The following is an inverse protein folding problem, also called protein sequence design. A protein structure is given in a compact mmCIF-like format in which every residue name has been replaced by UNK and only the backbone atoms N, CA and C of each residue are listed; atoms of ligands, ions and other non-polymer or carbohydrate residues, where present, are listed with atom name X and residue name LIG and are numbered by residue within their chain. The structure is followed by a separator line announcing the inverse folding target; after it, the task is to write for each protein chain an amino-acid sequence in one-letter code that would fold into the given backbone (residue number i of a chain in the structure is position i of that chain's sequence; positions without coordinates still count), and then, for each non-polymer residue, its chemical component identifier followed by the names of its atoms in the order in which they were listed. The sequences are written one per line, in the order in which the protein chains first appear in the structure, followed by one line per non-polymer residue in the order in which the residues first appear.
data_IF_962442329189
#
_entry.id   IF_962442329189
#
_cell.length_a   1.000
_cell.length_b   1.000
_cell.length_c   1.000
_cell.angle_alpha   90.00
_cell.angle_beta   90.00
_cell.angle_gamma   90.00
#
_symmetry.space_group_name_H-M   'P 1'
#
loop_
_entity.id
_entity.type
_entity.pdbx_description
1 polymer ?
#
# COMPACT_ATOMS: atom_id res chain seq x y z
N UNK A 1 -21.71 -15.70 -21.30
CA UNK A 1 -20.61 -14.61 -21.89
C UNK A 1 -20.56 -13.25 -22.00
N UNK A 2 -19.31 -12.79 -21.93
CA UNK A 2 -19.21 -11.01 -21.94
C UNK A 2 -19.08 -11.02 -23.07
N UNK A 3 -19.63 -10.10 -23.81
CA UNK A 3 -19.36 -9.68 -25.33
C UNK A 3 -17.74 -9.15 -25.32
N UNK A 4 -17.69 -9.25 -26.33
CA UNK A 4 -15.58 -9.30 -26.50
C UNK A 4 -15.14 -8.30 -26.56
N UNK A 5 -16.38 -6.90 -26.69
CA UNK A 5 -15.75 -5.37 -26.52
C UNK A 5 -15.95 -4.91 -25.06
N UNK A 6 -16.69 -5.67 -24.35
CA UNK A 6 -16.97 -5.30 -22.71
C UNK A 6 -15.44 -5.30 -21.97
N UNK A 7 -15.63 -4.24 -21.16
CA UNK A 7 -14.24 -4.57 -20.59
C UNK A 7 -14.27 -5.66 -19.36
N UNK A 8 -12.49 -6.08 -19.15
CA UNK A 8 -12.72 -7.52 -18.29
C UNK A 8 -12.82 -6.71 -17.19
N UNK A 9 -13.25 -7.97 -16.46
CA UNK A 9 -13.52 -8.11 -14.84
C UNK A 9 -12.30 -7.36 -14.22
N UNK A 10 -12.24 -6.57 -13.24
CA UNK A 10 -11.01 -5.59 -12.33
C UNK A 10 -11.01 -6.79 -11.34
N UNK A 11 -9.54 -7.22 -11.59
CA UNK A 11 -8.87 -8.21 -11.02
C UNK A 11 -8.31 -7.68 -9.83
N UNK A 12 -7.36 -6.66 -9.54
CA UNK A 12 -6.86 -5.98 -8.81
C UNK A 12 -6.99 -5.75 -7.82
N UNK A 13 -8.72 -5.02 -7.30
CA UNK A 13 -9.43 -5.02 -5.79
C UNK A 13 -10.03 -6.64 -5.85
N UNK A 14 -10.35 -7.32 -6.73
CA UNK A 14 -11.28 -8.12 -6.23
C UNK A 14 -10.23 -9.56 -6.11
N UNK A 15 -9.12 -9.90 -6.16
CA UNK A 15 -8.16 -11.21 -6.17
C UNK A 15 -6.89 -10.63 -6.01
N UNK A 16 -6.02 -10.08 -6.71
CA UNK A 16 -4.78 -9.44 -6.60
C UNK A 16 -4.06 -8.60 -5.28
N UNK A 17 -4.46 -7.56 -4.94
CA UNK A 17 -4.23 -6.99 -3.45
C UNK A 17 -5.00 -7.57 -2.53
N UNK A 18 -5.75 -8.32 -2.45
CA UNK A 18 -6.31 -9.44 -1.33
C UNK A 18 -4.94 -10.62 -1.19
N UNK A 19 -4.44 -10.95 -2.29
CA UNK A 19 -3.28 -11.64 -1.92
C UNK A 19 -1.58 -10.86 -1.49
N UNK A 20 -2.08 -9.57 -2.38
CA UNK A 20 -0.75 -8.99 -2.30
C UNK A 20 -0.56 -8.52 -0.40
N UNK A 21 -1.99 -8.29 0.08
CA UNK A 21 -1.82 -7.67 1.57
C UNK A 21 -1.94 -9.03 2.36
N UNK A 22 -1.87 -10.32 2.26
CA UNK A 22 -2.18 -11.75 2.79
C UNK A 22 -0.45 -12.15 2.75
N UNK A 23 0.34 -12.16 1.35
CA UNK A 23 1.30 -12.01 1.63
C UNK A 23 2.54 -10.98 2.14
N UNK A 24 2.47 -9.98 2.01
CA UNK A 24 2.59 -8.56 2.92
C UNK A 24 2.90 -8.82 4.62
N UNK A 25 1.67 -9.06 5.06
CA UNK A 25 1.42 -10.07 6.15
C UNK A 25 2.22 -11.08 6.73
N UNK A 26 2.42 -11.69 5.72
CA UNK A 26 3.50 -13.22 6.17
C UNK A 26 4.81 -13.07 6.08
N UNK A 27 5.27 -11.91 5.12
CA UNK A 27 5.98 -11.29 5.11
C UNK A 27 6.89 -10.31 6.10
N UNK A 28 6.11 -9.30 6.58
CA UNK A 28 6.35 -8.85 7.75
C UNK A 28 6.44 -9.72 9.41
N UNK A 29 5.59 -10.52 9.56
CA UNK A 29 5.48 -11.01 10.39
C UNK A 29 5.64 -12.95 10.69
N UNK A 30 6.65 -13.07 9.91
CA UNK A 30 7.04 -14.64 9.62
C UNK A 30 6.99 -15.45 10.99
N UNK A 31 5.76 -16.24 10.92
CA UNK A 31 5.43 -17.13 12.37
C UNK A 31 6.58 -18.42 11.81
N UNK A 32 7.50 -18.79 11.18
CA UNK A 32 9.05 -19.73 10.69
C UNK A 32 9.81 -19.49 10.72
N UNK A 33 10.01 -18.04 10.55
CA UNK A 33 11.43 -17.00 10.16
C UNK A 33 11.87 -17.09 8.83
N UNK A 34 11.00 -17.54 7.64
CA UNK A 34 10.99 -17.33 6.35
C UNK A 34 10.03 -17.63 5.98
N UNK A 35 10.07 -17.13 4.39
CA UNK A 35 9.64 -16.78 3.26
C UNK A 35 8.71 -17.53 3.11
N UNK A 36 7.04 -17.14 3.11
CA UNK A 36 6.03 -17.63 2.89
C UNK A 36 5.97 -18.66 1.96
N UNK A 37 4.98 -19.99 2.18
CA UNK A 37 4.86 -20.87 0.95
C UNK A 37 3.98 -20.61 0.54
N UNK A 38 3.56 -20.39 -0.92
CA UNK A 38 2.64 -20.02 -1.61
C UNK A 38 1.40 -20.77 -1.44
N UNK A 39 0.91 -21.92 -1.50
CA UNK A 39 -0.04 -22.69 -0.75
C UNK A 39 -0.05 -23.19 0.52
N UNK A 40 1.29 -23.31 0.92
CA UNK A 40 0.88 -23.65 2.65
C UNK A 40 0.57 -22.64 3.15
N UNK A 41 0.91 -21.09 2.80
CA UNK A 41 0.52 -20.15 3.83
C UNK A 41 -0.30 -18.79 3.06
N UNK A 42 0.28 -18.51 2.05
CA UNK A 42 -0.39 -17.59 1.07
C UNK A 42 -1.93 -18.15 0.74
N UNK A 43 -2.35 -18.97 0.19
CA UNK A 43 -3.14 -19.33 0.18
C UNK A 43 -4.39 -19.56 1.52
N UNK A 44 -4.35 -20.68 2.62
CA UNK A 44 -4.83 -19.89 3.59
C UNK A 44 -5.14 -18.30 3.92
N UNK A 45 -4.11 -17.59 4.44
CA UNK A 45 -3.88 -16.40 4.53
C UNK A 45 -4.59 -15.30 3.74
N UNK A 46 -5.05 -15.52 2.61
CA UNK A 46 -5.64 -14.60 1.53
C UNK A 46 -7.34 -15.23 1.72
N UNK A 47 -7.58 -16.21 1.84
CA UNK A 47 -9.28 -16.37 1.96
C UNK A 47 -9.14 -16.94 0.97
N UNK A 48 -8.80 -16.71 -0.29
CA UNK A 48 -9.23 -17.20 -1.99
C UNK A 48 -8.93 -18.52 -2.51
N UNK A 49 -9.44 -19.10 -3.49
CA UNK A 49 -9.71 -20.09 -3.88
C UNK A 49 -7.87 -20.23 -4.17
N UNK A 50 -7.15 -21.81 -4.48
CA UNK A 50 -6.09 -21.71 -4.87
C UNK A 50 -5.77 -21.32 -6.14
N UNK A 51 -6.63 -21.76 -7.07
CA UNK A 51 -6.53 -21.43 -8.61
C UNK A 51 -6.51 -19.43 -8.79
N UNK A 52 -6.95 -18.67 -8.30
CA UNK A 52 -7.19 -17.05 -7.62
C UNK A 52 -5.77 -16.95 -7.08
N UNK A 53 -5.29 -17.57 -5.82
CA UNK A 53 -4.17 -17.15 -5.65
C UNK A 53 -2.66 -17.55 -6.29
N UNK A 54 -2.52 -18.57 -7.08
CA UNK A 54 -1.76 -18.80 -8.31
C UNK A 54 -1.73 -17.78 -9.28
N UNK A 55 -3.25 -17.60 -10.32
CA UNK A 55 -3.39 -16.67 -10.78
C UNK A 55 -2.45 -15.05 -10.15
N UNK A 56 -3.00 -14.66 -8.90
CA UNK A 56 -2.29 -13.69 -8.65
C UNK A 56 -1.11 -13.31 -8.55
N UNK A 57 -0.22 -14.59 -7.98
CA UNK A 57 0.82 -14.52 -7.34
C UNK A 57 1.97 -14.52 -8.86
N UNK A 58 1.44 -15.00 -10.11
CA UNK A 58 2.14 -14.94 -11.43
C UNK A 58 2.00 -13.04 -11.68
N UNK A 59 0.82 -12.59 -11.48
CA UNK A 59 0.27 -11.64 -12.34
C UNK A 59 1.43 -10.37 -11.45
N UNK A 60 1.45 -10.70 -10.03
CA UNK A 60 1.96 -9.73 -8.82
C UNK A 60 3.50 -10.11 -9.05
N UNK A 61 4.27 -11.20 -9.41
CA UNK A 61 5.63 -11.37 -9.83
C UNK A 61 5.70 -10.40 -11.10
N UNK A 62 5.05 -10.47 -12.30
CA UNK A 62 5.29 -10.22 -13.32
C UNK A 62 5.47 -8.32 -13.10
N UNK A 63 4.62 -8.12 -12.24
CA UNK A 63 4.68 -6.93 -12.12
C UNK A 63 6.01 -6.49 -11.10
N UNK A 64 6.13 -7.35 -10.84
CA UNK A 64 7.29 -6.82 -10.05
C UNK A 64 7.60 -6.57 -8.32
N UNK A 65 6.02 -6.77 -7.56
CA UNK A 65 5.46 -6.47 -6.35
C UNK A 65 6.03 -7.26 -5.82
N UNK A 66 6.22 -8.65 -6.19
CA UNK A 66 6.83 -9.99 -5.30
C UNK A 66 7.42 -10.50 -6.09
N UNK A 67 8.72 -11.15 -4.96
CA UNK A 67 9.99 -11.67 -5.68
C UNK A 67 9.53 -13.61 -5.20
N UNK A 68 9.38 -14.31 -6.31
CA UNK A 68 9.01 -15.73 -6.68
C UNK A 68 10.11 -16.58 -6.32
N UNK A 69 10.30 -17.44 -5.10
CA UNK A 69 11.23 -18.03 -5.58
C UNK A 69 10.63 -19.66 -6.14
N UNK A 70 10.91 -20.39 -7.71
CA UNK A 70 10.15 -21.48 -8.20
C UNK A 70 10.61 -22.94 -7.98
N UNK A 71 9.76 -24.10 -8.66
CA UNK A 71 10.66 -25.07 -8.37
C UNK A 71 10.85 -25.18 -10.07
N UNK A 72 11.41 -26.56 -10.45
CA UNK A 72 12.32 -26.37 -11.52
C UNK A 72 11.36 -26.61 -12.83
N UNK A 73 9.75 -26.82 -12.31
CA UNK A 73 8.69 -26.45 -13.28
C UNK A 73 8.35 -25.13 -13.94
N UNK A 74 8.68 -23.96 -13.14
CA UNK A 74 8.33 -22.99 -13.15
C UNK A 74 6.94 -22.38 -11.92
N UNK A 75 6.89 -23.74 -11.05
CA UNK A 75 5.54 -22.79 -9.97
C UNK A 75 6.45 -22.06 -9.16
N UNK A 76 5.57 -21.16 -8.86
CA UNK A 76 5.92 -20.35 -7.53
C UNK A 76 5.61 -21.14 -6.60
N UNK A 77 6.45 -21.35 -5.37
CA UNK A 77 6.65 -22.31 -4.01
C UNK A 77 7.01 -21.53 -2.94
N UNK A 78 7.62 -20.26 -3.35
CA UNK A 78 7.71 -19.29 -1.88
C UNK A 78 7.75 -17.88 -2.39
N UNK A 79 7.76 -17.01 -1.63
CA UNK A 79 7.73 -15.34 -1.68
C UNK A 79 8.46 -15.33 -0.79
N UNK A 80 10.35 -14.79 -1.49
CA UNK A 80 10.91 -14.32 -0.99
C UNK A 80 11.08 -12.24 -0.14
N UNK A 81 10.41 -11.71 -0.91
CA UNK A 81 10.53 -10.19 -0.45
C UNK A 81 9.26 -10.09 -1.67
N UNK A 82 9.00 -8.68 -1.21
CA UNK A 82 7.80 -7.32 -1.60
C UNK A 82 8.74 -5.97 -1.66
N UNK A 83 8.43 -5.42 -2.91
CA UNK A 83 9.17 -4.38 -3.58
C UNK A 83 8.65 -2.93 -2.34
N UNK A 84 9.05 -1.88 -2.15
CA UNK A 84 8.48 -0.98 -1.49
C UNK A 84 7.01 -0.25 -2.14
N UNK A 85 6.81 -0.80 -3.42
CA UNK A 85 5.64 -0.30 -3.89
C UNK A 85 4.63 -1.32 -3.10
N UNK A 86 4.73 -2.74 -3.26
CA UNK A 86 3.98 -3.86 -2.70
C UNK A 86 3.34 -3.43 -1.15
N UNK A 87 4.53 -2.81 -0.36
CA UNK A 87 4.63 -3.12 1.19
C UNK A 87 3.52 -1.43 1.15
N UNK A 88 3.45 -0.56 0.30
CA UNK A 88 2.63 0.84 0.68
C UNK A 88 0.96 0.29 -0.16
N UNK A 89 0.93 -0.01 -0.90
CA UNK A 89 -0.49 -0.53 -1.64
C UNK A 89 -1.02 -1.73 -0.15
N UNK A 90 0.00 -2.70 0.12
CA UNK A 90 -0.65 -3.28 1.11
C UNK A 90 -1.09 -2.38 2.83
N UNK A 91 -0.92 -1.88 2.62
CA UNK A 91 -1.02 -0.67 3.93
C UNK A 91 0.55 -0.82 5.09
N UNK A 92 1.29 -1.55 4.61
CA UNK A 92 2.39 -1.77 5.76
C UNK A 92 3.23 -0.13 5.94
N UNK A 93 3.34 0.49 4.52
CA UNK A 93 4.34 1.75 4.65
C UNK A 93 3.35 2.72 4.15
N UNK A 94 4.12 4.20 4.47
CA UNK A 94 3.23 5.15 4.45
C UNK A 94 2.66 5.50 3.06
N UNK A 95 1.75 6.17 2.72
CA UNK A 95 1.40 6.30 1.55
C UNK A 95 1.44 8.15 1.45
N UNK A 96 1.94 8.72 0.29
CA UNK A 96 1.73 10.28 0.23
C UNK A 96 -0.02 10.67 1.03
N UNK A 97 -0.83 10.17 0.17
CA UNK A 97 -2.25 10.13 0.72
C UNK A 97 -2.60 10.45 1.91
N UNK A 98 -2.38 9.29 2.51
CA UNK A 98 -2.19 8.76 3.69
C UNK A 98 -1.28 9.49 5.20
N UNK A 99 -0.57 10.30 4.47
CA UNK A 99 0.19 10.53 5.12
C UNK A 99 0.14 12.78 5.21
N UNK A 100 -1.06 13.09 4.08
CA UNK A 100 -1.40 13.89 3.95
C UNK A 100 -2.44 14.20 4.83
N UNK A 101 -3.38 13.16 4.86
CA UNK A 101 -4.51 12.81 5.43
C UNK A 101 -4.21 13.23 7.37
N UNK A 102 -3.22 12.24 7.00
CA UNK A 102 -2.74 12.47 9.03
C UNK A 102 -2.46 13.65 9.48
N UNK A 103 -1.50 14.51 8.28
CA UNK A 103 -1.20 15.59 8.73
C UNK A 103 -2.02 17.08 8.91
N UNK A 104 -3.52 16.46 8.10
CA UNK A 104 -4.61 17.20 8.56
C UNK A 104 -5.01 16.96 9.67
N UNK A 105 -5.33 15.80 9.93
CA UNK A 105 -5.76 15.30 11.16
C UNK A 105 -5.35 15.56 12.46
N UNK A 106 -4.01 15.92 12.20
CA UNK A 106 -2.92 16.24 13.70
C UNK A 106 -2.49 17.41 13.51
N UNK A 107 -2.93 18.85 12.67
CA UNK A 107 -3.39 20.12 12.44
C UNK A 107 -4.44 20.15 13.33
N UNK A 108 -5.54 19.40 13.23
CA UNK A 108 -6.72 19.77 13.71
C UNK A 108 -6.51 19.74 15.22
N UNK A 109 -6.32 17.99 15.86
CA UNK A 109 -5.52 17.66 17.09
C UNK A 109 -5.39 18.75 17.92
N UNK A 110 -3.88 19.60 17.23
CA UNK A 110 -3.17 20.51 17.72
C UNK A 110 -4.07 21.49 18.17
N UNK A 111 -5.03 22.03 17.10
CA UNK A 111 -6.13 22.91 17.04
C UNK A 111 -6.79 23.31 18.93
N UNK A 112 -7.16 22.25 18.84
CA UNK A 112 -8.63 21.40 19.49
C UNK A 112 -7.99 21.23 21.46
N UNK A 113 -6.58 21.26 21.30
CA UNK A 113 -5.79 20.77 22.25
C UNK A 113 -4.90 22.08 22.59
N UNK A 114 -5.23 22.85 22.03
CA UNK A 114 -3.79 24.31 22.03
C UNK A 114 -4.32 25.02 23.71
N UNK A 115 -3.26 25.11 23.95
CA UNK A 115 -3.53 25.50 25.60
C UNK A 115 -3.56 26.92 25.84
N UNK A 116 -3.39 28.01 24.66
CA UNK A 116 -3.96 29.26 24.87
C UNK A 116 -4.44 29.53 23.24
N UNK A 117 -5.58 30.54 23.38
CA UNK A 117 -6.51 30.95 21.85
C UNK A 117 -5.60 31.50 20.70
N UNK A 118 -4.28 32.04 21.20
CA UNK A 118 -3.48 32.78 20.16
C UNK A 118 -2.65 31.55 19.11
N UNK A 119 -2.12 30.41 20.45
CA UNK A 119 -2.01 28.75 19.67
C UNK A 119 -3.08 28.16 18.40
N UNK A 120 -4.37 28.12 19.35
CA UNK A 120 -5.14 27.41 18.71
C UNK A 120 -5.60 28.23 17.52
N UNK A 121 -5.43 29.63 16.93
CA UNK A 121 -5.70 30.33 15.73
C UNK A 121 -4.63 30.07 14.99
N UNK A 122 -3.17 29.98 15.71
CA UNK A 122 -2.08 29.42 14.62
C UNK A 122 -2.41 28.14 13.99
N UNK A 123 -2.86 26.89 14.75
CA UNK A 123 -2.85 25.70 14.20
C UNK A 123 -4.44 25.69 13.58
N UNK A 124 -5.65 26.67 13.68
CA UNK A 124 -6.59 26.39 12.75
C UNK A 124 -6.07 27.04 11.60
N UNK A 125 -5.22 28.02 11.17
CA UNK A 125 -5.21 29.12 10.32
C UNK A 125 -4.15 28.04 9.21
N UNK A 126 -3.03 27.19 9.86
CA UNK A 126 -2.31 26.27 9.32
C UNK A 126 -3.30 24.98 8.83
N UNK A 127 -4.43 24.71 9.30
CA UNK A 127 -5.30 23.61 9.20
C UNK A 127 -6.07 23.78 7.79
N UNK A 128 -6.64 25.25 7.69
CA UNK A 128 -7.38 25.84 6.86
C UNK A 128 -6.45 26.02 5.20
N UNK A 129 -5.20 26.36 5.75
CA UNK A 129 -4.26 26.47 4.62
C UNK A 129 -3.91 25.08 4.11
N UNK A 130 -3.83 24.51 4.78
CA UNK A 130 -3.21 23.17 4.47
C UNK A 130 -4.63 22.16 4.02
N UNK A 131 -6.05 22.38 4.38
CA UNK A 131 -7.18 21.51 3.35
C UNK A 131 -7.03 22.81 1.84
N UNK A 132 -7.12 23.82 2.00
CA UNK A 132 -7.18 24.84 0.92
C UNK A 132 -6.48 24.10 -0.48
N UNK A 133 -5.10 23.50 -0.17
CA UNK A 133 -4.12 22.83 -1.42
C UNK A 133 -5.02 21.77 -1.85
N UNK A 134 -5.82 21.28 -0.94
CA UNK A 134 -6.40 19.89 -1.57
C UNK A 134 -5.57 18.52 -1.67
N UNK A 135 -6.50 17.80 -1.66
CA UNK A 135 -5.56 15.82 -1.43
C UNK A 135 -4.34 15.63 -2.47
N UNK A 136 -5.16 16.39 -4.13
CA UNK A 136 -4.04 15.48 -4.95
C UNK A 136 -2.86 16.80 -4.87
N UNK A 137 -2.52 17.68 -4.47
CA UNK A 137 -1.54 18.45 -4.45
C UNK A 137 -0.93 18.19 -3.14
N UNK A 138 -1.61 18.01 -2.51
CA UNK A 138 -0.98 17.46 -0.68
C UNK A 138 -0.41 16.05 -0.97
N UNK A 139 -0.99 15.41 -1.70
CA UNK A 139 -0.26 13.95 -1.89
C UNK A 139 0.77 14.16 -2.62
N UNK A 140 1.27 14.91 -3.48
CA UNK A 140 2.75 15.44 -4.18
C UNK A 140 3.27 16.18 -3.45
N UNK A 141 2.95 16.78 -2.39
CA UNK A 141 3.64 17.24 -1.33
C UNK A 141 4.47 16.42 -0.41
N UNK A 142 3.75 15.26 0.39
CA UNK A 142 4.03 14.15 0.92
C UNK A 142 4.81 13.22 0.36
N UNK A 143 4.51 13.06 -0.86
CA UNK A 143 5.74 12.34 -2.06
C UNK A 143 6.93 12.43 -2.06
N UNK A 144 6.95 13.79 -1.91
CA UNK A 144 8.64 14.17 -1.62
C UNK A 144 8.78 14.52 -0.58
N UNK A 145 8.41 14.64 0.60
CA UNK A 145 8.64 14.23 2.01
C UNK A 145 9.10 12.38 2.31
N UNK A 146 7.65 11.91 1.88
CA UNK A 146 8.29 10.84 2.27
C UNK A 146 9.11 9.96 1.60
N UNK A 147 8.89 10.04 0.17
CA UNK A 147 9.62 9.14 -0.87
C UNK A 147 11.30 9.86 -1.03
N UNK A 148 11.47 10.72 -0.36
CA UNK A 148 13.02 11.32 -0.39
C UNK A 148 13.41 12.43 -1.03
N UNK A 149 12.44 12.75 -2.27
CA UNK A 149 12.93 13.50 -3.18
C UNK A 149 12.49 15.11 -2.46
N UNK A 150 13.91 15.82 -2.36
CA UNK A 150 14.18 17.33 -2.24
C UNK A 150 15.08 17.73 -3.56
N UNK A 151 13.81 18.44 -4.46
CA UNK A 151 14.19 18.96 -5.44
C UNK A 151 15.37 19.90 -4.88
N UNK A 152 16.58 19.71 -5.38
CA UNK A 152 17.83 20.76 -5.39
C UNK A 152 17.26 22.10 -6.37
N UNK A 153 17.04 23.30 -5.24
CA UNK A 153 17.23 24.27 -5.57
C UNK A 153 17.82 24.82 -6.99
N UNK A 154 17.67 25.12 -7.62
CA UNK A 154 18.36 26.05 -9.03
C UNK A 154 18.86 27.27 -8.69
#
# INVERSE_FOLDING_TARGET
MTPPDAPLADTWFSRDLPVLRAVARLVDEPKHGGAPYLLGSVVPGSGLPKEQVIAAAKALAAAGYIEPLTNHAGDIVRITGISAEARRLAGLWPTPQGEWERLLEQAQTRAERAPTDVERERWRAFADAARAVGPDAGALLMQALVGGYVPRAH
#
